data_IF_902644759946
#
_entry.id   IF_902644759946
#
_cell.length_a   1.000
_cell.length_b   1.000
_cell.length_c   1.000
_cell.angle_alpha   90.00
_cell.angle_beta   90.00
_cell.angle_gamma   90.00
#
_symmetry.space_group_name_H-M   'P 1'
#
loop_
_entity.id
_entity.type
_entity.pdbx_description
1 polymer ?
#
# COMPACT_ATOMS: atom_id res chain seq x y z
N UNK A 1 -43.22 18.01 54.53
CA UNK A 1 -43.68 17.28 53.61
C UNK A 1 -43.39 15.75 53.19
N UNK A 2 -44.31 14.86 53.30
CA UNK A 2 -44.15 13.13 53.55
C UNK A 2 -44.14 12.95 51.87
N UNK A 3 -42.66 12.21 51.40
CA UNK A 3 -43.01 11.42 50.22
C UNK A 3 -43.66 10.35 50.20
N UNK A 4 -44.59 10.05 49.44
CA UNK A 4 -45.42 8.83 49.13
C UNK A 4 -44.57 8.22 48.12
N UNK A 5 -44.50 7.09 49.05
CA UNK A 5 -43.93 5.64 47.67
C UNK A 5 -44.79 5.25 47.45
N UNK A 6 -44.91 4.90 46.09
CA UNK A 6 -45.65 3.77 45.32
C UNK A 6 -44.56 3.16 44.71
N UNK A 7 -44.73 1.85 44.70
CA UNK A 7 -43.37 0.60 44.47
C UNK A 7 -44.42 -0.24 43.28
N UNK A 8 -43.74 -0.34 42.53
CA UNK A 8 -43.83 -1.56 40.95
C UNK A 8 -44.82 -1.61 40.09
N UNK A 9 -44.29 -2.25 38.87
CA UNK A 9 -43.45 -3.35 38.94
C UNK A 9 -42.32 -3.49 37.55
N UNK A 10 -41.48 -4.01 37.44
CA UNK A 10 -40.49 -3.92 36.06
C UNK A 10 -41.07 -4.42 35.16
N UNK A 11 -41.63 -4.29 34.03
CA UNK A 11 -42.07 -4.50 32.57
C UNK A 11 -40.48 -4.58 31.72
N UNK A 12 -40.32 -6.10 32.33
CA UNK A 12 -38.91 -7.10 31.15
C UNK A 12 -39.72 -6.93 29.90
N UNK A 13 -39.67 -6.26 29.11
CA UNK A 13 -39.42 -6.52 27.61
C UNK A 13 -38.57 -7.30 27.23
N UNK A 14 -38.68 -8.65 26.73
CA UNK A 14 -37.32 -9.74 26.61
C UNK A 14 -38.04 -9.61 25.09
N UNK A 15 -36.83 -8.61 24.24
CA UNK A 15 -36.70 -8.83 23.02
C UNK A 15 -35.80 -10.33 22.41
N UNK A 16 -36.67 -10.83 21.78
CA UNK A 16 -36.33 -12.08 21.53
C UNK A 16 -35.67 -12.16 20.04
N UNK A 17 -34.64 -11.53 19.79
CA UNK A 17 -33.55 -11.06 18.60
C UNK A 17 -33.16 -12.74 18.44
N UNK A 18 -33.84 -13.75 17.86
CA UNK A 18 -32.99 -15.01 16.99
C UNK A 18 -32.42 -14.20 15.69
N UNK A 19 -31.32 -13.97 15.19
CA UNK A 19 -30.64 -13.62 14.16
C UNK A 19 -29.09 -14.20 14.36
N UNK A 20 -29.14 -14.89 13.76
CA UNK A 20 -27.74 -15.97 13.33
C UNK A 20 -26.50 -15.34 13.55
N UNK A 21 -25.82 -16.01 14.91
CA UNK A 21 -24.26 -15.81 14.66
C UNK A 21 -23.39 -16.80 14.14
N UNK A 22 -23.70 -15.96 12.78
CA UNK A 22 -22.74 -17.11 11.73
C UNK A 22 -21.61 -16.18 12.05
N UNK A 23 -20.65 -16.79 13.02
CA UNK A 23 -19.20 -16.69 13.31
C UNK A 23 -18.35 -16.89 11.96
N UNK A 24 -18.06 -15.68 11.10
CA UNK A 24 -17.48 -15.79 10.19
C UNK A 24 -16.55 -15.56 11.21
N UNK A 25 -15.84 -16.70 11.27
CA UNK A 25 -14.65 -17.26 11.42
C UNK A 25 -13.58 -16.29 9.86
N UNK A 26 -13.13 -15.41 10.63
CA UNK A 26 -12.00 -15.09 9.59
C UNK A 26 -11.18 -15.64 10.07
N UNK A 27 -11.18 -16.93 9.36
CA UNK A 27 -9.60 -17.59 9.46
C UNK A 27 -8.65 -16.74 8.82
N UNK A 28 -7.95 -16.64 10.24
CA UNK A 28 -6.43 -16.06 10.38
C UNK A 28 -5.60 -16.65 9.01
N UNK A 29 -5.90 -16.48 8.19
CA UNK A 29 -5.06 -16.41 6.76
C UNK A 29 -3.48 -16.46 7.15
N UNK A 30 -3.23 -17.60 7.94
CA UNK A 30 -1.74 -17.46 8.00
C UNK A 30 -1.17 -17.44 7.05
N UNK A 31 -0.73 -16.54 6.27
CA UNK A 31 0.09 -15.94 5.19
C UNK A 31 1.51 -16.41 6.14
N UNK A 32 1.81 -17.64 6.39
CA UNK A 32 3.14 -17.76 6.71
C UNK A 32 4.06 -17.20 5.46
N UNK A 33 4.90 -16.17 5.72
CA UNK A 33 6.25 -15.36 4.42
C UNK A 33 6.94 -16.81 4.21
N UNK A 34 6.88 -17.89 5.38
CA UNK A 34 8.14 -18.72 5.29
C UNK A 34 8.15 -19.69 4.20
N UNK A 35 7.45 -19.82 3.61
CA UNK A 35 7.11 -20.78 2.52
C UNK A 35 6.50 -20.20 0.85
N UNK A 36 6.58 -19.21 0.64
CA UNK A 36 6.22 -19.10 -0.44
C UNK A 36 7.61 -18.77 -1.72
N UNK A 37 7.77 -19.77 -2.26
CA UNK A 37 9.09 -19.24 -3.21
C UNK A 37 8.69 -18.20 -4.40
N UNK A 38 9.20 -17.37 -4.43
CA UNK A 38 8.81 -15.89 -5.64
C UNK A 38 9.18 -16.35 -6.71
N UNK A 39 9.38 -17.47 -7.27
CA UNK A 39 9.27 -17.96 -8.35
C UNK A 39 8.47 -18.96 -8.62
N UNK A 40 8.23 -19.83 -7.66
CA UNK A 40 6.48 -20.52 -7.68
C UNK A 40 5.35 -19.47 -7.70
N UNK A 41 5.31 -18.41 -7.23
CA UNK A 41 4.17 -17.14 -7.46
C UNK A 41 4.70 -16.42 -8.58
N UNK A 42 5.84 -16.12 -9.34
CA UNK A 42 6.17 -15.84 -10.84
C UNK A 42 5.49 -16.25 -11.98
N UNK A 43 5.80 -17.93 -11.54
CA UNK A 43 5.31 -18.96 -12.58
C UNK A 43 3.64 -19.43 -12.84
N UNK A 44 2.90 -19.03 -11.56
CA UNK A 44 1.66 -18.54 -11.52
C UNK A 44 0.88 -17.72 -12.11
N UNK A 45 1.59 -16.46 -11.91
CA UNK A 45 1.47 -15.64 -12.85
C UNK A 45 1.78 -15.68 -14.44
N UNK A 46 2.55 -16.06 -15.08
CA UNK A 46 2.92 -16.50 -16.02
C UNK A 46 2.29 -17.41 -16.38
N UNK A 47 1.57 -18.34 -16.02
CA UNK A 47 0.80 -19.31 -16.66
C UNK A 47 -0.95 -19.04 -17.17
N UNK A 48 -1.03 -17.93 -16.00
CA UNK A 48 -2.70 -16.98 -16.47
C UNK A 48 -1.95 -16.38 -17.80
N UNK A 49 -1.34 -15.18 -17.71
CA UNK A 49 -0.62 -14.43 -19.07
C UNK A 49 -0.65 -15.40 -19.66
N UNK A 50 0.24 -16.71 -20.16
CA UNK A 50 -0.25 -17.77 -21.48
C UNK A 50 -1.58 -17.86 -21.55
N UNK A 51 -2.22 -18.73 -21.10
CA UNK A 51 -3.81 -18.83 -20.91
C UNK A 51 -4.50 -17.84 -21.88
N UNK A 52 -4.48 -16.19 -21.40
CA UNK A 52 -5.30 -15.58 -22.14
C UNK A 52 -4.53 -15.20 -23.47
N UNK A 53 -3.10 -15.47 -23.24
CA UNK A 53 -2.34 -15.01 -24.59
C UNK A 53 -3.07 -16.20 -25.72
N UNK A 54 -3.07 -17.16 -25.33
CA UNK A 54 -3.51 -18.75 -26.43
C UNK A 54 -4.96 -18.03 -26.49
N UNK A 55 -5.84 -17.69 -25.77
CA UNK A 55 -6.71 -17.61 -26.18
C UNK A 55 -7.23 -16.24 -27.23
N UNK A 56 -6.19 -14.90 -27.60
CA UNK A 56 -6.25 -14.42 -28.49
C UNK A 56 -5.03 -14.97 -29.38
N UNK A 57 -4.75 -15.50 -29.76
CA UNK A 57 -3.85 -16.37 -30.74
C UNK A 57 -2.48 -15.58 -30.86
N UNK A 58 -2.03 -15.53 -29.10
CA UNK A 58 -0.83 -14.30 -29.68
C UNK A 58 0.18 -15.39 -28.86
N UNK A 59 1.79 -15.23 -28.70
CA UNK A 59 2.53 -15.81 -28.65
C UNK A 59 3.54 -14.97 -27.66
N UNK A 60 4.21 -15.38 -26.61
CA UNK A 60 5.24 -14.03 -25.79
C UNK A 60 6.55 -13.94 -26.31
N UNK A 61 6.32 -12.35 -26.25
CA UNK A 61 7.87 -12.55 -26.96
C UNK A 61 9.08 -12.64 -26.53
N UNK A 62 10.48 -12.90 -27.29
CA UNK A 62 11.50 -13.67 -26.92
C UNK A 62 12.14 -12.31 -25.76
N UNK A 63 13.02 -12.86 -24.65
CA UNK A 63 13.91 -12.51 -23.84
C UNK A 63 14.49 -11.38 -24.85
N UNK A 64 14.36 -9.69 -23.93
CA UNK A 64 15.33 -8.81 -24.36
C UNK A 64 16.69 -8.94 -24.29
N UNK A 65 17.90 -8.51 -24.81
CA UNK A 65 18.95 -8.08 -24.87
C UNK A 65 19.52 -7.81 -23.34
N UNK A 66 20.25 -7.70 -22.83
CA UNK A 66 21.18 -7.51 -21.32
C UNK A 66 21.27 -6.01 -21.65
N UNK A 67 21.43 -5.32 -23.16
CA UNK A 67 21.58 -3.68 -23.03
C UNK A 67 19.99 -3.13 -22.32
N UNK A 68 19.15 -3.73 -23.15
CA UNK A 68 17.39 -3.33 -23.03
C UNK A 68 17.11 -3.15 -21.67
N UNK A 69 17.32 -5.12 -21.18
CA UNK A 69 16.81 -5.35 -19.87
C UNK A 69 17.34 -4.13 -19.13
N UNK A 70 18.89 -4.23 -19.04
CA UNK A 70 19.86 -3.19 -17.91
C UNK A 70 19.16 -1.41 -17.82
N UNK A 71 18.93 -1.02 -19.17
CA UNK A 71 18.37 0.13 -19.20
C UNK A 71 17.05 0.39 -18.84
N UNK A 72 16.26 -0.68 -18.91
CA UNK A 72 14.78 -0.44 -18.88
C UNK A 72 14.74 -1.05 -17.24
N UNK A 73 15.29 -1.80 -16.28
CA UNK A 73 15.32 -1.91 -15.21
C UNK A 73 15.37 -1.06 -14.26
N UNK A 74 16.70 0.27 -14.77
CA UNK A 74 17.11 1.24 -13.87
C UNK A 74 16.42 2.34 -14.32
N UNK A 75 15.36 2.29 -15.19
CA UNK A 75 14.56 3.63 -15.49
C UNK A 75 13.19 3.65 -14.20
N UNK A 76 12.84 1.81 -14.32
CA UNK A 76 11.92 1.32 -13.65
C UNK A 76 11.86 1.19 -12.03
N UNK A 77 13.23 1.06 -11.42
CA UNK A 77 13.71 0.85 -9.91
C UNK A 77 13.97 2.06 -9.58
N UNK A 78 14.94 2.59 -10.35
CA UNK A 78 16.01 3.81 -10.06
C UNK A 78 15.32 5.20 -10.46
N UNK A 79 14.66 5.22 -11.56
CA UNK A 79 13.86 6.45 -12.45
C UNK A 79 15.21 7.33 -12.67
N UNK A 80 16.21 6.13 -13.92
CA UNK A 80 17.30 7.02 -14.10
C UNK A 80 17.37 5.98 -14.83
N UNK A 81 18.81 6.24 -16.34
CA UNK A 81 19.20 4.95 -16.96
C UNK A 81 20.22 4.54 -16.03
N UNK A 82 21.54 3.34 -16.80
CA UNK A 82 22.51 2.98 -15.71
C UNK A 82 23.59 4.18 -16.63
N UNK A 83 25.11 4.26 -15.35
CA UNK A 83 25.77 5.14 -15.60
C UNK A 83 26.99 4.15 -16.76
N UNK A 84 27.37 4.83 -16.97
CA UNK A 84 28.40 3.64 -18.19
C UNK A 84 29.12 2.57 -16.93
N UNK A 85 29.88 2.72 -16.43
CA UNK A 85 30.31 2.11 -15.24
C UNK A 85 29.50 0.92 -14.55
N UNK A 86 28.47 1.42 -14.13
CA UNK A 86 27.32 0.03 -13.66
C UNK A 86 27.17 -0.56 -15.12
N UNK A 87 26.87 -0.50 -16.33
CA UNK A 87 26.48 -1.00 -17.35
C UNK A 87 27.71 -1.77 -18.17
N UNK A 88 28.88 -1.45 -17.51
CA UNK A 88 30.00 -2.58 -18.44
C UNK A 88 29.85 -3.86 -17.00
N UNK A 89 29.59 -3.18 -15.62
CA UNK A 89 29.63 -4.21 -14.67
C UNK A 89 28.71 -5.26 -14.80
N UNK A 90 27.42 -5.01 -14.77
CA UNK A 90 26.36 -6.07 -15.71
C UNK A 90 26.76 -6.62 -16.39
N UNK A 91 27.37 -5.90 -17.52
CA UNK A 91 27.33 -6.59 -19.07
C UNK A 91 28.86 -7.82 -18.96
N UNK A 92 29.82 -7.60 -18.03
CA UNK A 92 30.78 -8.32 -17.79
C UNK A 92 30.62 -9.28 -16.73
N UNK A 93 29.45 -9.04 -15.85
CA UNK A 93 29.41 -10.20 -14.96
C UNK A 93 28.64 -11.75 -15.61
N UNK A 94 29.70 -13.02 -15.30
CA UNK A 94 29.58 -14.34 -15.94
C UNK A 94 28.18 -15.21 -15.05
N UNK A 95 27.73 -14.34 -14.12
CA UNK A 95 26.82 -14.61 -13.24
C UNK A 95 25.34 -15.16 -13.58
N UNK A 96 25.21 -16.57 -13.95
CA UNK A 96 23.92 -17.16 -14.33
C UNK A 96 22.85 -16.00 -13.60
N UNK A 97 22.75 -15.40 -12.58
CA UNK A 97 21.95 -15.09 -11.86
C UNK A 97 21.84 -13.36 -11.96
N UNK A 98 22.53 -13.36 -12.64
CA UNK A 98 22.86 -11.44 -12.94
C UNK A 98 21.56 -10.67 -13.05
N UNK A 99 20.26 -10.94 -13.22
CA UNK A 99 19.46 -10.14 -13.76
C UNK A 99 18.75 -10.14 -12.20
N UNK A 100 18.68 -10.75 -11.48
CA UNK A 100 18.24 -10.88 -10.19
C UNK A 100 18.92 -10.40 -9.40
N UNK A 101 20.28 -10.49 -9.67
CA UNK A 101 21.24 -9.05 -8.41
C UNK A 101 21.26 -8.31 -9.16
N UNK A 102 21.15 -7.88 -10.19
CA UNK A 102 20.80 -6.82 -10.70
C UNK A 102 19.45 -5.74 -9.63
N UNK A 103 18.75 -6.74 -10.02
CA UNK A 103 17.13 -6.37 -9.72
C UNK A 103 17.25 -6.41 -7.80
N UNK A 104 17.72 -7.31 -6.97
CA UNK A 104 17.98 -6.81 -5.51
C UNK A 104 19.18 -6.11 -5.51
N UNK A 105 20.43 -5.45 -5.98
CA UNK A 105 20.88 -4.42 -5.65
C UNK A 105 20.24 -2.59 -6.33
N UNK A 106 19.75 -3.14 -7.18
CA UNK A 106 18.60 -1.43 -7.27
C UNK A 106 17.68 -1.24 -6.64
N UNK A 107 17.02 -2.41 -5.90
CA UNK A 107 15.91 -2.56 -5.46
C UNK A 107 16.35 -1.72 -3.52
N UNK A 108 17.59 -2.72 -3.39
CA UNK A 108 18.09 -1.60 -2.24
C UNK A 108 18.92 -0.54 -1.99
N UNK A 109 18.63 0.56 -3.48
CA UNK A 109 19.41 1.28 -3.49
C UNK A 109 18.75 2.81 -2.66
N UNK A 110 19.33 3.73 -2.76
CA UNK A 110 18.83 5.19 -2.99
C UNK A 110 18.08 5.63 -3.90
N UNK A 111 18.52 5.17 -5.10
CA UNK A 111 17.79 5.03 -6.29
C UNK A 111 16.30 5.13 -6.33
N UNK A 112 15.72 3.61 -5.57
CA UNK A 112 14.77 3.25 -5.50
C UNK A 112 14.20 4.26 -4.69
N UNK A 113 14.38 4.11 -3.72
CA UNK A 113 13.35 5.24 -2.36
C UNK A 113 13.34 6.58 -3.01
N UNK A 114 14.57 6.84 -3.57
CA UNK A 114 14.11 8.41 -4.80
C UNK A 114 12.80 8.57 -5.60
N UNK A 115 12.70 6.88 -6.31
CA UNK A 115 11.68 7.10 -7.62
C UNK A 115 10.24 6.82 -6.89
N UNK A 116 10.48 5.63 -6.05
CA UNK A 116 9.39 4.91 -5.66
C UNK A 116 8.50 6.48 -4.64
N UNK A 117 9.77 6.76 -3.73
CA UNK A 117 9.07 8.01 -2.98
C UNK A 117 8.15 9.22 -3.85
N UNK A 118 8.59 9.40 -5.15
CA UNK A 118 7.08 10.08 -5.99
C UNK A 118 6.20 9.66 -6.27
N UNK A 119 5.88 8.31 -6.31
CA UNK A 119 4.79 7.11 -6.19
C UNK A 119 4.05 7.91 -5.07
N UNK A 120 4.57 7.05 -4.47
CA UNK A 120 3.75 7.35 -2.76
C UNK A 120 3.31 8.71 -2.71
N UNK A 121 4.43 9.48 -2.83
CA UNK A 121 4.19 11.18 -2.33
C UNK A 121 2.83 11.60 -3.11
N UNK A 122 2.26 10.85 -4.68
CA UNK A 122 1.51 11.17 -5.57
C UNK A 122 0.15 10.62 -4.51
N UNK A 123 0.21 9.38 -4.14
CA UNK A 123 -0.59 8.19 -3.66
C UNK A 123 -1.29 8.99 -2.53
N UNK A 124 -0.02 9.40 -1.60
CA UNK A 124 -0.25 9.82 -0.10
C UNK A 124 -0.80 11.64 0.16
N UNK A 125 -0.70 12.00 -1.18
CA UNK A 125 -1.04 13.55 -1.73
C UNK A 125 -0.33 14.30 -0.52
N UNK A 126 0.77 14.04 -0.62
CA UNK A 126 1.86 14.67 0.41
C UNK A 126 2.01 16.18 -0.13
N UNK A 127 2.32 17.18 1.01
CA UNK A 127 2.36 18.47 0.47
C UNK A 127 3.23 19.14 0.79
N UNK A 128 4.02 19.90 -0.48
CA UNK A 128 5.58 20.61 -0.07
C UNK A 128 4.73 22.22 0.29
N UNK A 129 4.35 22.38 0.47
CA UNK A 129 3.62 23.85 1.14
C UNK A 129 3.14 23.89 1.60
N UNK A 130 2.87 24.95 3.10
CA UNK A 130 2.31 24.76 3.85
C UNK A 130 2.65 23.58 5.04
N UNK A 131 2.82 24.76 6.44
CA UNK A 131 3.49 23.85 7.98
C UNK A 131 4.59 23.03 7.44
N UNK A 132 6.07 23.69 6.64
CA UNK A 132 7.37 22.77 6.39
C UNK A 132 7.45 21.98 7.13
N UNK A 133 7.84 22.02 8.31
CA UNK A 133 8.41 21.63 9.30
C UNK A 133 7.43 19.94 9.65
N UNK A 134 6.21 19.80 9.48
CA UNK A 134 5.52 18.88 9.77
C UNK A 134 5.25 18.37 8.49
N UNK A 135 5.51 18.58 7.48
CA UNK A 135 5.48 18.19 6.12
C UNK A 135 7.17 17.22 5.80
N UNK A 136 7.69 17.95 6.37
CA UNK A 136 9.38 17.17 6.12
C UNK A 136 9.43 15.70 7.02
N UNK A 137 9.21 15.98 8.20
CA UNK A 137 9.06 14.46 9.09
C UNK A 137 8.48 13.43 8.32
N UNK A 138 7.20 13.90 7.79
CA UNK A 138 6.06 12.47 7.01
C UNK A 138 7.03 12.21 6.24
N UNK A 139 7.66 12.71 5.09
CA UNK A 139 8.08 12.88 3.54
C UNK A 139 9.82 12.35 4.19
N UNK A 140 9.84 12.34 5.45
CA UNK A 140 11.16 11.50 5.31
C UNK A 140 11.01 9.80 5.78
N UNK A 141 9.98 10.05 6.88
CA UNK A 141 9.18 8.85 7.03
C UNK A 141 8.92 7.60 6.06
N UNK A 142 8.43 8.62 5.25
CA UNK A 142 7.62 7.44 3.93
C UNK A 142 9.20 6.81 3.27
N UNK A 143 10.18 7.91 2.77
CA UNK A 143 11.30 6.94 2.49
C UNK A 143 11.58 6.26 3.63
N UNK A 144 12.14 6.24 4.45
CA UNK A 144 12.73 5.39 5.54
C UNK A 144 11.54 3.81 5.59
N UNK A 145 10.37 4.34 5.66
CA UNK A 145 9.77 3.28 5.58
C UNK A 145 9.94 2.93 3.87
N UNK A 146 10.24 3.13 2.50
CA UNK A 146 10.59 2.59 1.52
C UNK A 146 12.23 1.81 1.65
N UNK A 147 13.07 2.62 2.28
CA UNK A 147 14.44 1.85 2.46
C UNK A 147 14.04 0.65 3.49
N UNK A 148 13.93 0.71 4.69
CA UNK A 148 13.31 -0.37 5.39
C UNK A 148 12.59 -1.44 4.76
N UNK A 149 11.92 -1.37 3.71
CA UNK A 149 11.05 -2.35 3.01
C UNK A 149 10.05 -2.75 3.65
N UNK A 150 9.56 -1.89 4.24
CA UNK A 150 8.65 -1.94 5.43
C UNK A 150 6.92 -2.90 4.49
N UNK A 151 6.82 -3.58 5.56
CA UNK A 151 5.64 -4.44 5.12
C UNK A 151 4.78 -3.77 4.64
N UNK A 152 3.64 -3.62 3.75
CA UNK A 152 2.91 -2.88 3.56
C UNK A 152 1.82 -2.79 4.45
N UNK A 153 1.11 -4.02 5.25
CA UNK A 153 0.10 -4.18 6.23
C UNK A 153 0.59 -3.18 7.17
N UNK A 154 1.92 -2.74 7.93
CA UNK A 154 2.56 -2.09 8.93
C UNK A 154 2.29 -0.82 8.47
N UNK A 155 2.93 -0.43 7.15
CA UNK A 155 2.91 0.97 6.78
C UNK A 155 1.26 1.51 6.42
N UNK A 156 0.20 1.01 5.77
CA UNK A 156 -0.67 1.20 6.35
C UNK A 156 -1.21 1.28 7.57
N UNK A 157 -0.98 0.23 8.53
CA UNK A 157 -1.89 0.43 10.21
C UNK A 157 -1.47 1.54 10.52
N UNK A 158 0.34 1.87 10.53
CA UNK A 158 1.23 2.90 11.10
C UNK A 158 0.75 4.24 10.72
N UNK A 159 0.02 4.67 8.77
CA UNK A 159 -0.86 5.40 8.29
C UNK A 159 -2.45 6.10 9.03
N UNK A 160 -3.14 4.73 8.97
CA UNK A 160 -4.36 4.84 9.83
C UNK A 160 -4.57 5.01 11.36
N UNK A 161 -3.52 4.63 11.89
CA UNK A 161 -3.73 4.29 13.54
C UNK A 161 -2.82 5.62 13.73
N UNK A 162 -2.12 6.58 13.38
CA UNK A 162 -1.19 7.87 13.37
C UNK A 162 -1.88 8.62 14.43
N UNK A 163 -1.34 8.89 15.49
CA UNK A 163 -2.10 10.12 16.35
C UNK A 163 -0.63 10.60 17.32
N UNK A 164 -1.00 11.72 18.06
CA UNK A 164 -0.29 12.83 18.77
C UNK A 164 1.18 13.30 17.66
N UNK A 165 2.00 14.13 18.21
CA UNK A 165 2.74 14.76 17.64
C UNK A 165 3.66 14.32 16.58
N UNK A 166 3.76 15.16 15.68
CA UNK A 166 4.65 14.81 14.10
C UNK A 166 5.93 14.53 14.54
N UNK A 167 6.74 14.88 15.26
CA UNK A 167 8.21 14.19 16.01
C UNK A 167 7.62 13.28 17.12
N UNK A 168 7.04 12.53 17.53
CA UNK A 168 6.80 11.68 17.95
C UNK A 168 6.25 10.68 16.80
N UNK A 169 5.64 10.62 16.45
CA UNK A 169 4.75 9.85 15.14
C UNK A 169 4.42 11.10 14.27
N UNK A 170 5.43 10.79 12.98
CA UNK A 170 5.88 11.25 11.41
C UNK A 170 4.41 11.09 10.49
N UNK A 171 3.72 9.76 10.43
CA UNK A 171 2.64 9.33 10.14
C UNK A 171 1.71 10.22 10.38
N UNK A 172 1.71 11.03 11.44
CA UNK A 172 0.45 11.68 11.45
C UNK A 172 0.30 13.00 10.33
N UNK A 173 1.24 13.28 9.50
CA UNK A 173 1.50 14.27 8.55
C UNK A 173 -0.08 14.00 7.58
N UNK A 174 -0.45 12.30 7.69
CA UNK A 174 -1.46 11.89 6.64
C UNK A 174 -2.63 12.68 6.84
N UNK A 175 -2.70 12.67 8.21
CA UNK A 175 -3.95 13.51 8.39
C UNK A 175 -3.88 14.78 8.73
N UNK A 176 -2.81 15.89 9.15
CA UNK A 176 -2.29 16.93 8.70
C UNK A 176 -2.37 17.85 7.09
N UNK A 177 -2.07 16.85 6.31
CA UNK A 177 -1.89 17.28 5.10
C UNK A 177 -3.70 17.60 4.45
N UNK A 178 -4.74 16.89 5.35
CA UNK A 178 -6.05 17.31 4.59
C UNK A 178 -6.79 18.03 6.35
N UNK A 179 -5.74 19.06 7.12
CA UNK A 179 -6.37 19.00 8.42
C UNK A 179 -7.46 20.43 8.18
N UNK A 180 -8.00 19.93 8.68
CA UNK A 180 -9.85 20.53 8.53
C UNK A 180 -10.84 20.04 7.30
N UNK A 181 -10.17 18.91 6.84
CA UNK A 181 -11.21 18.03 6.07
C UNK A 181 -11.28 16.89 6.11
N UNK A 182 -11.74 15.97 7.04
CA UNK A 182 -11.65 15.31 7.36
C UNK A 182 -12.36 13.96 6.73
N UNK A 183 -13.63 14.61 5.76
CA UNK A 183 -14.66 13.82 5.07
C UNK A 183 -13.80 13.43 3.98
N UNK A 184 -13.17 14.47 2.98
CA UNK A 184 -12.55 14.15 2.63
C UNK A 184 -10.73 13.46 2.37
N UNK A 185 -10.28 13.47 3.56
CA UNK A 185 -9.28 12.20 3.84
C UNK A 185 -10.26 11.32 4.19
N UNK A 186 -11.30 10.64 5.00
CA UNK A 186 -11.27 9.82 5.27
C UNK A 186 -12.08 8.81 3.26
N UNK A 187 -12.49 9.89 2.57
CA UNK A 187 -12.67 9.23 1.25
C UNK A 187 -11.77 8.86 0.49
N UNK A 188 -10.63 10.01 1.01
CA UNK A 188 -9.27 9.44 -0.11
C UNK A 188 -8.66 8.02 0.89
N UNK A 189 -9.09 7.90 1.90
CA UNK A 189 -8.20 7.15 2.79
C UNK A 189 -9.03 5.67 1.99
N UNK A 190 -10.30 5.61 1.81
CA UNK A 190 -11.03 4.16 1.22
C UNK A 190 -10.49 4.02 0.01
N UNK A 191 -10.16 5.43 -1.07
CA UNK A 191 -9.64 5.66 -2.34
C UNK A 191 -8.55 4.53 -2.06
N UNK A 192 -7.78 5.24 -1.54
CA UNK A 192 -6.51 4.62 -1.75
C UNK A 192 -6.26 2.89 -1.40
N UNK A 193 -6.55 3.07 -0.09
CA UNK A 193 -6.46 1.56 0.55
C UNK A 193 -7.44 0.11 0.58
N UNK A 194 -8.41 0.55 -0.08
CA UNK A 194 -10.03 -0.06 -0.83
C UNK A 194 -10.11 -0.19 -1.78
N UNK A 195 -9.51 0.94 -2.22
CA UNK A 195 -9.89 0.74 -4.12
C UNK A 195 -11.25 1.58 -4.29
N UNK A 196 -12.06 2.31 -4.04
CA UNK A 196 -12.98 2.41 -3.48
C UNK A 196 -13.49 3.94 -3.19
N UNK A 197 -14.28 4.46 -4.21
CA UNK A 197 -14.77 5.64 -3.91
C UNK A 197 -15.67 6.10 -3.40
N UNK A 198 -15.66 6.57 -2.18
CA UNK A 198 -17.03 7.32 -1.23
C UNK A 198 -17.20 8.92 -1.19
N UNK A 199 -16.67 9.39 -2.00
CA UNK A 199 -16.72 11.06 -2.35
C UNK A 199 -18.62 11.69 -2.40
N UNK A 200 -19.04 10.69 -3.16
CA UNK A 200 -20.43 10.60 -3.61
C UNK A 200 -21.67 10.74 -2.40
N UNK A 201 -21.05 9.61 -1.62
CA UNK A 201 -21.97 9.60 -0.23
C UNK A 201 -21.41 10.35 0.65
N UNK A 202 -20.87 11.84 0.28
CA UNK A 202 -20.64 12.57 1.61
C UNK A 202 -22.30 13.43 1.73
N UNK A 203 -22.65 13.69 -0.05
CA UNK A 203 -23.61 14.57 -0.11
C UNK A 203 -25.03 13.87 -0.28
N UNK A 204 -25.03 12.78 -0.91
CA UNK A 204 -26.52 12.14 -1.36
C UNK A 204 -26.20 10.46 -1.34
N UNK A 205 -27.23 9.67 -0.98
CA UNK A 205 -27.86 8.62 -1.25
C UNK A 205 -26.78 7.39 -2.53
N UNK A 206 -26.54 6.87 -2.68
CA UNK A 206 -25.76 5.78 -3.89
C UNK A 206 -26.87 5.91 -4.73
N UNK A 207 -27.01 6.42 -6.23
CA UNK A 207 -27.82 6.38 -7.15
C UNK A 207 -28.51 4.63 -7.46
N UNK A 208 -27.66 3.57 -6.94
CA UNK A 208 -28.17 2.31 -7.01
C UNK A 208 -28.49 1.85 -5.71
N UNK A 209 -29.03 2.31 -4.36
CA UNK A 209 -29.36 2.09 -3.02
C UNK A 209 -30.74 2.22 -3.30
#
# INVERSE_FOLDING_TARGET
MNPRHIKRPPASLVFFVSAFATTVTAGEIKVSAEDRSWQEAADQIDAFISDDLEKVGKVRNPPVTDEVFARRIYLDIAGRIPTYGELQEYLQSKSSSKRSELIDELVDSEGYVSSYYNFWADILRVKSRGRRTIMLSYQDWIKDSLRENKPYDEFVKELITADGYVWDDPAVGYYLRDAGMPLDNMSNTAQIFLGTRMQCAQCHDHPFD
#
